data_IF_222273927079
#
_entry.id   IF_222273927079
#
_cell.length_a   1.000
_cell.length_b   1.000
_cell.length_c   1.000
_cell.angle_alpha   90.00
_cell.angle_beta   90.00
_cell.angle_gamma   90.00
#
_symmetry.space_group_name_H-M   'P 1'
#
loop_
_entity.id
_entity.type
_entity.pdbx_description
1 polymer ?
#
# COMPACT_ATOMS: atom_id res chain seq x y z
N UNK A 1 -5.85 -0.94 -6.58
CA UNK A 1 -6.07 -1.89 -5.41
C UNK A 1 -7.46 -2.19 -5.01
N UNK A 2 -8.73 -1.67 -5.64
CA UNK A 2 -9.91 -1.90 -5.33
C UNK A 2 -10.48 -3.68 -5.96
N UNK A 3 -9.68 -3.46 -7.48
CA UNK A 3 -9.46 -4.80 -8.21
C UNK A 3 -8.73 -5.97 -7.49
N UNK A 4 -7.86 -5.60 -6.36
CA UNK A 4 -7.14 -6.57 -5.91
C UNK A 4 -7.78 -7.37 -4.51
N UNK A 5 -8.15 -6.25 -3.96
CA UNK A 5 -9.22 -6.30 -2.41
C UNK A 5 -9.99 -7.12 -2.81
N UNK A 6 -10.80 -7.46 -4.12
CA UNK A 6 -11.95 -7.81 -4.41
C UNK A 6 -11.68 -9.70 -4.66
N UNK A 7 -10.37 -9.59 -4.89
CA UNK A 7 -9.59 -11.36 -5.18
C UNK A 7 -9.54 -11.98 -3.88
N UNK A 8 -9.52 -11.63 -2.80
CA UNK A 8 -9.33 -12.14 -1.47
C UNK A 8 -7.77 -12.75 -1.34
N UNK A 9 -6.87 -12.12 -1.86
CA UNK A 9 -5.74 -12.34 -1.60
C UNK A 9 -4.19 -12.79 -0.79
N UNK A 10 -3.89 -13.91 -0.30
CA UNK A 10 -3.46 -14.37 0.63
C UNK A 10 -2.57 -13.51 1.08
N UNK A 11 -1.47 -12.74 -0.09
CA UNK A 11 -0.78 -11.66 0.13
C UNK A 11 -1.29 -10.03 -0.89
N UNK A 12 -0.90 -9.01 -0.52
CA UNK A 12 -0.55 -7.51 -1.68
C UNK A 12 0.59 -7.78 -1.47
N UNK A 13 1.00 -7.38 -2.78
CA UNK A 13 2.76 -6.90 -3.65
C UNK A 13 2.07 -5.22 -4.08
N UNK A 14 3.13 -4.43 -3.44
CA UNK A 14 3.34 -3.16 -3.94
C UNK A 14 4.45 -2.77 -4.31
N UNK A 15 4.74 -2.56 -5.70
CA UNK A 15 5.70 -1.77 -6.23
C UNK A 15 5.64 -0.68 -6.47
N UNK A 16 6.48 0.25 -5.72
CA UNK A 16 6.48 2.00 -5.64
C UNK A 16 5.25 2.39 -5.78
N UNK A 17 4.15 1.77 -4.69
CA UNK A 17 2.71 2.57 -4.90
C UNK A 17 2.62 3.74 -4.57
N UNK A 18 4.01 4.19 -4.27
CA UNK A 18 3.50 5.69 -3.71
C UNK A 18 4.87 7.21 -4.44
N UNK A 19 5.24 6.43 -5.55
CA UNK A 19 6.38 7.23 -5.84
C UNK A 19 6.35 8.43 -6.78
N UNK A 20 4.87 8.26 -7.20
CA UNK A 20 4.55 9.28 -8.26
C UNK A 20 3.57 10.65 -7.71
N UNK A 21 3.85 10.22 -6.02
CA UNK A 21 2.70 11.39 -5.18
C UNK A 21 3.43 12.69 -4.57
N UNK A 22 2.96 13.91 -4.13
CA UNK A 22 4.00 14.56 -3.83
C UNK A 22 3.93 14.15 -2.24
N UNK A 23 5.00 14.85 -1.10
CA UNK A 23 5.13 14.46 -0.25
C UNK A 23 4.10 14.20 1.11
N UNK A 24 2.88 15.29 0.91
CA UNK A 24 1.77 15.78 1.55
C UNK A 24 0.73 13.93 1.47
N UNK A 25 0.34 13.83 0.22
CA UNK A 25 -0.32 12.73 -0.05
C UNK A 25 0.23 11.73 0.16
N UNK A 26 1.81 11.09 -0.32
CA UNK A 26 2.46 10.15 -0.02
C UNK A 26 2.48 9.65 1.66
N UNK A 27 2.31 10.66 2.73
CA UNK A 27 1.89 10.50 4.08
C UNK A 27 0.94 10.21 4.12
N UNK A 28 -0.47 11.11 3.71
CA UNK A 28 -1.86 10.69 4.09
C UNK A 28 -2.10 9.29 3.41
N UNK A 29 -1.25 8.76 2.24
CA UNK A 29 -1.78 7.46 1.27
C UNK A 29 -1.15 6.19 1.98
N UNK A 30 -0.03 6.75 2.81
CA UNK A 30 0.76 5.71 3.79
C UNK A 30 -0.11 5.48 5.01
N UNK A 31 -0.68 5.87 5.07
CA UNK A 31 -1.84 6.06 6.07
C UNK A 31 -3.25 5.41 6.11
N UNK A 32 -3.23 5.87 4.81
CA UNK A 32 -4.30 5.00 4.60
C UNK A 32 -4.27 3.22 4.43
N UNK A 33 -3.00 3.40 3.42
CA UNK A 33 -3.04 1.66 3.62
C UNK A 33 -2.88 0.36 4.41
N UNK A 34 -1.76 1.77 5.71
CA UNK A 34 -1.71 0.80 6.77
C UNK A 34 -2.90 0.62 7.51
N UNK A 35 -4.01 1.57 7.67
CA UNK A 35 -5.40 1.33 8.12
C UNK A 35 -6.11 0.06 7.24
N UNK A 36 -6.05 0.25 5.68
CA UNK A 36 -6.43 -1.13 5.46
C UNK A 36 -5.74 -2.45 5.46
N UNK A 37 -4.82 -2.65 5.64
CA UNK A 37 -4.10 -3.56 6.08
C UNK A 37 -4.69 -4.16 7.18
N UNK A 38 -4.41 -3.22 8.30
CA UNK A 38 -5.04 -3.72 9.68
C UNK A 38 -6.08 -4.29 9.22
N UNK A 39 -7.32 -3.17 8.79
CA UNK A 39 -8.85 -4.43 8.48
C UNK A 39 -8.97 -5.65 8.15
N UNK A 40 -7.80 -5.43 7.02
CA UNK A 40 -7.68 -7.16 6.10
C UNK A 40 -6.99 -7.81 6.97
N UNK A 41 -6.26 -7.62 7.58
CA UNK A 41 -5.28 -8.82 8.19
C UNK A 41 -4.39 -9.61 7.39
N UNK A 42 -4.63 -9.25 5.81
CA UNK A 42 -3.75 -9.28 4.84
C UNK A 42 -2.27 -9.34 4.53
N UNK A 43 -0.92 -10.35 4.86
CA UNK A 43 0.22 -9.60 4.76
C UNK A 43 0.58 -9.00 3.56
N UNK A 44 1.43 -7.97 3.88
CA UNK A 44 1.37 -6.65 2.49
C UNK A 44 3.58 -6.63 2.21
N UNK A 45 3.74 -7.03 0.95
CA UNK A 45 4.88 -6.56 1.02
C UNK A 45 4.64 -5.26 0.03
N UNK A 46 5.85 -4.08 0.68
CA UNK A 46 5.78 -2.95 -0.07
C UNK A 46 7.49 -2.75 -0.60
N UNK A 47 7.81 -2.71 -1.84
CA UNK A 47 9.22 -2.06 -2.17
C UNK A 47 9.00 -0.53 -2.70
N UNK A 48 10.10 -0.33 -2.22
CA UNK A 48 10.30 1.19 -2.91
C UNK A 48 12.07 1.30 -3.54
N UNK A 49 11.65 2.23 -4.03
CA UNK A 49 13.58 2.66 -5.06
C UNK A 49 14.18 3.41 -4.40
N UNK A 50 13.55 3.98 -3.31
CA UNK A 50 14.15 4.90 -2.69
C UNK A 50 13.94 4.97 -1.02
N UNK A 51 15.35 4.95 0.02
CA UNK A 51 15.54 4.62 1.13
C UNK A 51 15.60 5.97 2.40
N UNK A 52 15.28 7.47 1.65
CA UNK A 52 14.91 8.30 2.22
C UNK A 52 14.15 8.57 3.48
#
# INVERSE_FOLDING_TARGET
MGRAIVRQPMVFLFDEPLSNLDAKLRIQMRLEIKSLQQRLGTTSLFVKHDQI
#
